data_IF_466668906183
#
_entry.id   IF_466668906183
#
_cell.length_a   1.000
_cell.length_b   1.000
_cell.length_c   1.000
_cell.angle_alpha   90.00
_cell.angle_beta   90.00
_cell.angle_gamma   90.00
#
_symmetry.space_group_name_H-M   'P 1'
#
loop_
_entity.id
_entity.type
_entity.pdbx_description
1 polymer ?
#
# COMPACT_ATOMS: atom_id res chain seq x y z
N UNK A 1 -78.79 29.35 7.34
CA UNK A 1 -77.71 28.61 6.10
C UNK A 1 -75.96 29.43 7.23
N UNK A 2 -76.09 28.60 7.91
CA UNK A 2 -74.76 27.99 9.16
C UNK A 2 -73.82 27.25 8.57
N UNK A 3 -72.66 28.30 8.27
CA UNK A 3 -71.09 28.08 8.08
C UNK A 3 -70.54 27.46 9.60
N UNK A 4 -70.28 26.37 9.46
CA UNK A 4 -69.50 25.67 10.26
C UNK A 4 -67.91 26.03 9.99
N UNK A 5 -67.09 27.05 10.76
CA UNK A 5 -65.93 26.97 11.11
C UNK A 5 -65.44 25.87 12.07
N UNK A 6 -64.27 25.17 10.91
CA UNK A 6 -63.74 23.84 12.02
C UNK A 6 -62.62 24.83 11.92
N UNK A 7 -61.84 24.57 13.37
CA UNK A 7 -61.01 25.08 13.85
C UNK A 7 -59.59 23.50 14.10
N UNK A 8 -59.07 23.42 13.01
CA UNK A 8 -57.59 22.41 13.12
C UNK A 8 -56.65 22.77 13.85
N UNK A 9 -56.84 22.10 14.97
CA UNK A 9 -55.55 22.47 15.69
C UNK A 9 -54.86 21.60 15.52
N UNK A 10 -53.44 21.60 15.08
CA UNK A 10 -52.20 21.33 14.49
C UNK A 10 -51.41 21.31 15.75
N UNK A 11 -51.18 20.13 16.40
CA UNK A 11 -50.28 19.39 17.27
C UNK A 11 -48.91 19.51 16.59
N UNK A 12 -48.05 20.35 17.01
CA UNK A 12 -46.42 20.76 16.96
C UNK A 12 -45.70 19.38 17.74
N UNK A 13 -45.74 18.58 17.23
CA UNK A 13 -45.14 17.40 18.10
C UNK A 13 -43.84 17.83 18.12
N UNK A 14 -42.98 18.67 18.91
CA UNK A 14 -41.11 18.96 18.70
C UNK A 14 -40.74 17.42 19.47
N UNK A 15 -40.09 16.75 18.38
CA UNK A 15 -39.46 15.53 18.31
C UNK A 15 -38.33 16.39 19.51
N UNK A 16 -37.67 16.23 20.67
CA UNK A 16 -36.81 16.56 21.04
C UNK A 16 -35.71 15.68 21.00
N UNK A 17 -34.76 15.52 19.70
CA UNK A 17 -33.71 14.38 20.23
C UNK A 17 -32.93 14.87 20.95
N UNK A 18 -32.80 14.30 21.67
CA UNK A 18 -31.43 14.13 23.30
C UNK A 18 -30.31 13.96 22.21
N UNK A 19 -29.80 15.50 21.78
CA UNK A 19 -28.06 15.73 21.48
C UNK A 19 -27.44 15.12 22.19
N UNK A 20 -26.60 13.73 22.45
CA UNK A 20 -25.75 13.18 22.90
C UNK A 20 -24.89 14.09 22.56
N UNK A 21 -24.33 15.11 23.83
CA UNK A 21 -22.79 15.84 23.87
C UNK A 21 -22.43 14.24 24.03
N UNK A 22 -20.93 14.74 22.75
CA UNK A 22 -20.15 13.41 22.96
C UNK A 22 -19.33 13.73 24.46
N UNK A 23 -19.58 13.07 25.12
CA UNK A 23 -18.28 13.25 26.27
C UNK A 23 -17.09 13.52 25.99
N UNK A 24 -16.62 14.46 26.39
CA UNK A 24 -15.65 14.69 25.58
C UNK A 24 -14.72 13.49 26.83
N UNK A 25 -13.92 12.56 26.33
CA UNK A 25 -12.94 11.90 26.91
C UNK A 25 -12.03 12.13 27.63
N UNK A 26 -11.14 12.50 28.60
CA UNK A 26 -10.34 12.51 29.07
C UNK A 26 -9.39 11.50 29.27
N UNK A 27 -8.12 12.26 29.21
CA UNK A 27 -6.81 11.01 29.53
C UNK A 27 -7.19 10.96 30.84
N UNK A 28 -6.68 9.36 31.41
CA UNK A 28 -7.29 8.90 32.24
C UNK A 28 -5.67 8.15 33.15
N UNK A 29 -5.94 8.23 34.39
CA UNK A 29 -4.34 8.24 34.84
C UNK A 29 -4.75 6.86 35.43
N UNK A 30 -4.33 5.46 35.22
CA UNK A 30 -5.08 4.17 35.59
C UNK A 30 -4.11 3.90 36.80
N UNK A 31 -2.58 3.98 36.69
CA UNK A 31 -1.44 3.62 37.38
C UNK A 31 -0.63 4.40 37.64
N UNK A 32 0.63 5.32 38.46
CA UNK A 32 1.58 5.20 38.50
C UNK A 32 2.45 4.62 39.72
N UNK A 33 3.68 4.91 39.63
CA UNK A 33 4.79 4.22 40.91
C UNK A 33 4.52 5.38 42.15
N UNK A 34 4.69 7.14 41.11
CA UNK A 34 4.70 7.69 42.00
C UNK A 34 4.33 9.30 41.19
N UNK A 35 4.24 10.23 41.60
CA UNK A 35 3.91 11.48 41.06
C UNK A 35 4.78 12.38 41.77
N UNK A 36 5.21 13.52 40.72
CA UNK A 36 5.52 15.12 41.82
C UNK A 36 5.41 15.94 41.02
N UNK A 37 5.43 17.49 41.06
CA UNK A 37 5.14 18.23 40.04
C UNK A 37 6.43 19.42 39.81
N UNK A 38 6.86 19.76 38.90
CA UNK A 38 8.08 20.74 38.81
C UNK A 38 8.00 21.44 37.81
N UNK A 39 6.83 22.81 38.35
CA UNK A 39 6.48 23.93 37.49
C UNK A 39 7.68 25.09 37.15
N UNK A 40 8.81 24.67 37.56
CA UNK A 40 9.95 25.69 37.00
C UNK A 40 10.78 24.87 35.85
N UNK A 41 10.41 23.97 35.62
CA UNK A 41 10.89 22.83 34.81
C UNK A 41 10.21 22.10 33.39
N UNK A 42 8.84 22.16 34.17
CA UNK A 42 8.03 21.46 33.44
C UNK A 42 6.45 22.35 33.67
N UNK A 43 6.27 23.38 33.37
CA UNK A 43 5.17 24.38 34.10
C UNK A 43 3.56 23.33 33.51
N UNK A 44 2.88 23.03 34.47
CA UNK A 44 1.81 22.72 34.51
C UNK A 44 1.57 21.19 34.70
N UNK A 45 2.67 20.21 34.17
CA UNK A 45 2.96 18.73 34.16
C UNK A 45 2.65 18.49 35.46
N UNK A 46 1.84 17.16 35.78
CA UNK A 46 2.14 16.05 36.35
C UNK A 46 3.35 15.28 36.34
N UNK A 47 4.40 15.31 36.56
CA UNK A 47 5.21 13.73 36.63
C UNK A 47 4.93 12.70 37.04
N UNK A 48 4.62 11.66 36.11
CA UNK A 48 4.19 10.57 36.81
C UNK A 48 5.49 9.91 36.56
N UNK A 49 6.06 8.86 37.09
CA UNK A 49 7.00 7.80 37.52
C UNK A 49 6.97 5.98 38.07
N UNK A 50 7.24 5.17 37.34
CA UNK A 50 7.61 3.75 38.04
C UNK A 50 7.98 4.32 39.16
N UNK A 51 7.56 3.04 39.76
CA UNK A 51 8.86 2.52 40.57
C UNK A 51 8.94 0.94 40.67
N UNK A 52 9.57 -0.02 41.44
CA UNK A 52 9.96 -1.41 41.65
C UNK A 52 8.59 -2.27 40.88
N UNK A 53 7.38 -1.87 41.43
CA UNK A 53 6.21 -2.62 40.84
C UNK A 53 5.14 -2.27 40.02
N UNK A 54 5.34 -0.84 39.78
CA UNK A 54 4.10 -0.51 39.10
C UNK A 54 4.77 0.60 37.88
N UNK A 55 4.15 0.24 36.72
CA UNK A 55 4.81 1.43 35.62
C UNK A 55 3.99 2.00 35.77
N UNK A 56 4.12 3.41 34.75
CA UNK A 56 2.77 4.13 34.69
C UNK A 56 1.93 3.69 33.36
N UNK A 57 0.44 3.95 34.00
CA UNK A 57 -0.47 3.19 33.21
C UNK A 57 -1.33 4.64 32.34
N UNK A 58 -1.79 5.15 31.39
CA UNK A 58 -2.44 6.16 30.90
C UNK A 58 -3.62 5.36 30.21
N UNK A 59 -4.49 5.96 30.11
CA UNK A 59 -5.75 5.49 29.51
C UNK A 59 -7.16 5.98 28.88
N UNK A 60 -6.79 6.34 27.52
CA UNK A 60 -7.55 6.98 26.75
C UNK A 60 -8.91 6.50 25.34
N UNK A 61 -9.99 6.68 25.38
CA UNK A 61 -11.03 5.99 24.59
C UNK A 61 -10.08 4.25 23.96
N UNK A 62 -10.26 3.91 24.68
CA UNK A 62 -9.63 2.71 24.17
C UNK A 62 -8.62 1.84 23.87
N UNK A 63 -7.37 2.79 24.33
CA UNK A 63 -5.95 2.77 24.51
C UNK A 63 -5.37 3.03 25.42
N UNK A 64 -4.49 1.85 25.63
CA UNK A 64 -3.29 1.99 26.64
C UNK A 64 -2.00 2.53 26.53
N UNK A 65 -1.52 2.85 27.15
CA UNK A 65 -0.26 3.88 27.14
C UNK A 65 0.48 3.12 28.51
N UNK A 66 1.54 2.26 28.37
CA UNK A 66 2.94 2.36 29.31
C UNK A 66 3.92 2.48 29.17
N UNK A 67 4.47 3.14 30.04
CA UNK A 67 5.95 3.78 30.30
C UNK A 67 6.50 3.77 31.66
N UNK A 68 7.49 3.88 31.73
CA UNK A 68 8.88 4.37 32.88
C UNK A 68 8.25 5.72 33.35
N UNK A 69 7.89 6.80 32.98
CA UNK A 69 7.71 8.58 32.83
C UNK A 69 7.19 8.59 31.75
N UNK A 70 5.89 9.56 32.40
CA UNK A 70 4.90 10.09 31.95
C UNK A 70 5.03 11.87 32.09
N UNK A 71 4.77 12.78 31.56
CA UNK A 71 4.47 14.63 31.39
C UNK A 71 3.27 14.51 31.64
N UNK A 72 2.29 14.45 32.23
CA UNK A 72 0.88 14.42 32.07
C UNK A 72 0.17 16.49 32.31
N UNK A 73 -0.21 16.72 31.22
CA UNK A 73 -0.69 17.93 31.13
C UNK A 73 -2.43 17.81 31.40
N UNK A 74 -2.90 17.93 32.50
CA UNK A 74 -4.53 17.67 32.63
C UNK A 74 -5.33 18.55 31.62
N UNK A 75 -5.04 20.09 31.69
CA UNK A 75 -5.66 20.91 31.19
C UNK A 75 -5.58 21.03 29.79
N UNK A 76 -4.67 20.69 29.31
CA UNK A 76 -4.49 20.51 27.61
C UNK A 76 -4.50 18.87 27.29
N UNK A 77 -5.42 18.00 28.29
CA UNK A 77 -5.46 16.75 27.61
C UNK A 77 -4.21 16.17 26.68
N UNK A 78 -3.23 16.10 27.35
CA UNK A 78 -2.36 16.08 26.94
C UNK A 78 -0.82 15.36 27.56
N UNK A 79 0.04 14.33 26.92
CA UNK A 79 0.96 13.72 27.33
C UNK A 79 2.36 13.84 26.76
N UNK A 80 3.24 13.58 27.29
CA UNK A 80 4.60 12.71 26.63
C UNK A 80 4.83 12.30 27.78
N UNK A 81 5.02 11.12 27.28
CA UNK A 81 5.86 9.64 27.28
C UNK A 81 7.02 8.63 27.41
N UNK A 82 8.02 8.49 27.92
CA UNK A 82 9.04 7.99 28.09
C UNK A 82 9.82 6.98 28.20
N UNK A 83 10.53 5.71 28.12
CA UNK A 83 10.97 4.91 29.03
C UNK A 83 9.83 3.59 28.50
N UNK A 84 10.94 2.80 27.25
CA UNK A 84 9.90 1.33 27.47
C UNK A 84 8.47 1.31 27.07
N UNK A 85 8.31 2.81 26.11
CA UNK A 85 6.55 2.78 25.86
C UNK A 85 5.90 1.73 25.51
N UNK A 86 4.61 0.89 25.61
CA UNK A 86 4.31 0.35 25.41
C UNK A 86 2.32 0.56 24.60
N UNK A 87 2.07 0.68 23.54
CA UNK A 87 0.45 1.59 23.03
C UNK A 87 -0.39 0.22 22.91
N UNK A 88 -1.26 -0.03 23.18
CA UNK A 88 -2.29 -1.05 23.14
C UNK A 88 -3.56 -0.57 22.26
N UNK A 89 -4.02 -1.16 21.67
CA UNK A 89 -5.58 -0.91 21.61
C UNK A 89 -6.06 -1.85 20.93
N UNK A 90 -7.55 -2.52 21.84
CA UNK A 90 -7.97 -3.62 21.78
C UNK A 90 -7.00 -4.93 21.81
N UNK A 91 -7.54 -6.13 21.26
CA UNK A 91 -6.33 -7.32 20.92
C UNK A 91 -5.20 -7.27 19.78
N UNK A 92 -5.76 -6.29 19.02
CA UNK A 92 -5.10 -6.47 17.62
C UNK A 92 -4.24 -5.65 17.36
N UNK A 93 -3.87 -4.37 18.24
CA UNK A 93 -2.84 -3.34 17.78
C UNK A 93 -2.06 -3.61 18.97
N UNK A 94 -0.39 -3.47 18.71
CA UNK A 94 0.25 -3.68 19.95
C UNK A 94 1.73 -2.63 18.74
N UNK A 95 2.60 -1.78 19.49
CA UNK A 95 2.93 -0.73 19.32
C UNK A 95 4.30 -0.67 20.56
N UNK A 96 5.73 -0.75 20.29
CA UNK A 96 6.07 -0.09 21.47
C UNK A 96 7.27 1.00 21.01
N UNK A 97 7.85 1.62 21.45
CA UNK A 97 8.60 2.88 21.28
C UNK A 97 9.32 3.26 22.34
N UNK A 98 10.52 4.47 21.99
CA UNK A 98 11.11 5.06 23.08
C UNK A 98 10.59 6.29 23.76
N UNK A 99 9.60 6.93 22.52
CA UNK A 99 9.01 7.91 23.27
C UNK A 99 7.38 8.52 22.58
N UNK A 100 6.48 8.92 23.17
CA UNK A 100 5.33 8.97 22.63
C UNK A 100 4.66 10.62 23.00
N UNK A 101 4.39 11.19 22.48
CA UNK A 101 3.33 12.11 22.56
C UNK A 101 2.30 12.13 22.37
N UNK A 102 1.06 12.04 23.17
CA UNK A 102 -0.69 12.63 22.36
C UNK A 102 -1.35 13.47 22.58
N UNK A 103 -2.58 13.60 21.83
CA UNK A 103 -3.63 14.82 22.64
C UNK A 103 -4.66 14.38 22.32
N UNK A 104 -5.30 14.19 23.44
CA UNK A 104 -6.87 13.31 23.75
C UNK A 104 -7.72 14.12 22.99
N UNK A 105 -7.77 15.26 23.23
CA UNK A 105 -8.87 16.39 22.16
C UNK A 105 -8.50 15.68 20.49
N UNK A 106 -7.80 16.28 20.04
CA UNK A 106 -7.26 15.63 18.64
C UNK A 106 -6.55 14.48 18.24
N UNK A 107 -6.75 13.72 19.02
CA UNK A 107 -6.91 12.26 19.10
C UNK A 107 -5.18 12.13 17.85
N UNK A 108 -4.59 12.95 18.03
CA UNK A 108 -3.31 12.62 17.12
C UNK A 108 -2.14 12.34 18.67
N UNK A 109 -1.34 11.09 17.60
CA UNK A 109 -0.55 10.11 18.58
C UNK A 109 1.12 10.56 17.55
N UNK A 110 2.01 10.98 18.11
CA UNK A 110 3.44 10.77 17.55
C UNK A 110 4.52 9.80 18.51
N UNK A 111 5.20 8.85 17.81
CA UNK A 111 5.87 7.97 18.52
C UNK A 111 7.08 7.90 17.54
N UNK A 112 8.00 7.87 18.55
CA UNK A 112 9.20 8.17 17.68
C UNK A 112 10.40 7.02 18.75
N UNK A 113 11.53 6.69 17.92
CA UNK A 113 12.43 6.21 18.29
C UNK A 113 12.37 4.68 18.65
N UNK A 114 12.55 3.74 17.54
CA UNK A 114 13.09 2.14 17.09
C UNK A 114 11.26 1.91 17.59
N UNK A 115 10.50 2.55 16.61
CA UNK A 115 9.49 1.97 16.64
C UNK A 115 9.06 1.12 16.18
N UNK A 116 8.39 -0.09 16.77
CA UNK A 116 7.73 -1.21 15.95
C UNK A 116 6.18 -1.40 16.14
N UNK A 117 5.73 -1.44 15.53
CA UNK A 117 3.93 -1.84 15.54
C UNK A 117 3.90 -3.56 15.15
N UNK A 118 2.96 -4.29 15.71
CA UNK A 118 2.13 -5.18 15.59
C UNK A 118 1.01 -4.98 15.10
N UNK A 119 0.65 -6.13 14.25
CA UNK A 119 -0.78 -6.47 13.79
C UNK A 119 -0.80 -7.90 13.91
N UNK A 120 -1.70 -8.44 14.03
CA UNK A 120 -1.99 -10.11 13.40
C UNK A 120 -1.46 -10.20 11.98
N UNK A 121 -1.53 -9.69 10.95
CA UNK A 121 -1.70 -9.82 9.65
C UNK A 121 0.38 -9.44 9.26
N UNK A 122 0.46 -8.33 9.87
CA UNK A 122 2.31 -7.86 9.45
C UNK A 122 2.92 -7.00 11.04
N UNK A 123 3.75 -6.56 10.69
CA UNK A 123 4.46 -5.80 11.64
C UNK A 123 5.18 -4.69 10.58
N UNK A 124 5.51 -3.12 11.47
CA UNK A 124 6.01 -2.32 10.68
C UNK A 124 6.98 -1.83 12.02
N UNK A 125 8.38 -1.87 11.25
CA UNK A 125 9.45 -0.71 11.69
C UNK A 125 10.00 0.28 11.17
N UNK A 126 9.75 1.61 12.01
CA UNK A 126 10.07 2.82 11.56
C UNK A 126 10.71 3.65 12.63
N UNK A 127 11.50 4.63 12.38
CA UNK A 127 12.08 5.37 13.61
C UNK A 127 10.86 6.38 13.61
N UNK A 128 10.00 6.84 13.25
CA UNK A 128 8.74 7.71 13.24
C UNK A 128 7.81 7.37 12.66
N UNK A 129 6.72 7.66 13.66
CA UNK A 129 5.05 7.06 13.37
C UNK A 129 4.30 8.26 13.56
N UNK A 130 3.03 8.81 12.90
CA UNK A 130 1.91 9.92 13.62
C UNK A 130 0.96 8.83 13.25
N UNK A 131 -0.13 9.02 14.11
CA UNK A 131 -1.54 8.78 14.09
C UNK A 131 -2.50 9.55 14.37
N UNK A 132 -3.26 10.03 13.80
CA UNK A 132 -4.59 10.55 13.65
C UNK A 132 -5.39 9.69 13.48
N UNK A 133 -6.23 9.25 15.00
CA UNK A 133 -7.63 8.41 15.36
C UNK A 133 -8.56 9.01 14.53
N UNK A 134 -8.56 10.35 14.32
CA UNK A 134 -10.17 11.18 13.89
C UNK A 134 -10.18 10.92 12.57
N UNK A 135 -8.97 11.05 11.48
CA UNK A 135 -8.87 10.44 10.15
C UNK A 135 -8.82 9.20 9.76
N UNK A 136 -8.75 8.29 10.83
CA UNK A 136 -8.02 7.02 10.90
C UNK A 136 -6.98 6.51 9.74
N UNK A 137 -5.98 7.70 10.36
CA UNK A 137 -4.68 7.19 9.47
C UNK A 137 -3.63 7.24 9.53
N UNK A 138 -2.47 6.71 9.48
CA UNK A 138 -0.99 6.03 9.88
C UNK A 138 -0.17 6.38 9.27
N UNK A 139 1.08 7.16 9.45
CA UNK A 139 1.88 7.45 8.41
C UNK A 139 3.33 7.79 9.15
N UNK A 140 4.27 7.37 8.29
CA UNK A 140 5.80 7.47 8.25
C UNK A 140 6.79 8.81 7.31
N UNK A 141 7.80 9.28 7.56
CA UNK A 141 8.16 10.01 6.35
C UNK A 141 9.71 9.40 6.85
N UNK A 142 10.20 8.54 7.60
CA UNK A 142 11.19 8.16 8.11
C UNK A 142 11.42 6.66 7.38
N UNK A 143 12.90 5.96 7.10
CA UNK A 143 12.49 4.61 6.22
C UNK A 143 11.66 3.88 6.86
N UNK A 144 11.01 2.84 6.39
CA UNK A 144 10.21 1.64 6.94
C UNK A 144 9.90 0.58 6.38
N UNK A 145 10.33 -0.80 7.12
CA UNK A 145 10.11 -1.88 6.81
C UNK A 145 8.80 -2.56 7.54
N UNK A 146 7.92 -3.11 6.02
CA UNK A 146 6.88 -3.72 6.43
C UNK A 146 6.54 -5.17 6.29
N UNK A 147 6.54 -6.16 7.26
CA UNK A 147 6.90 -7.21 7.17
C UNK A 147 5.27 -8.15 7.20
N UNK A 148 4.74 -8.84 6.62
CA UNK A 148 3.49 -9.94 6.24
C UNK A 148 4.15 -11.00 6.31
N UNK A 149 3.47 -12.15 6.10
CA UNK A 149 3.23 -13.22 5.92
C UNK A 149 4.45 -14.04 4.87
N UNK A 150 4.31 -13.08 3.82
CA UNK A 150 5.26 -13.66 2.22
C UNK A 150 6.15 -12.45 1.83
N UNK A 151 6.43 -11.24 2.34
CA UNK A 151 6.59 -10.53 1.93
C UNK A 151 7.32 -9.70 2.96
N UNK A 152 8.66 -8.81 2.41
CA UNK A 152 9.34 -7.57 3.03
C UNK A 152 9.00 -6.62 1.98
N UNK A 153 8.57 -5.06 2.28
CA UNK A 153 7.92 -4.35 2.20
C UNK A 153 8.84 -3.23 2.89
N UNK A 154 10.03 -2.07 1.65
CA UNK A 154 10.99 -1.17 2.15
C UNK A 154 10.06 0.10 1.30
N UNK A 155 10.05 0.93 2.02
CA UNK A 155 9.90 2.75 1.67
C UNK A 155 10.43 3.57 2.24
N UNK A 156 10.66 5.14 2.02
CA UNK A 156 11.27 5.98 2.51
C UNK A 156 10.04 6.66 3.20
N UNK A 157 8.50 6.56 2.37
CA UNK A 157 7.51 7.38 3.45
C UNK A 157 6.00 5.86 3.00
N UNK A 158 5.21 6.20 4.00
CA UNK A 158 3.83 4.97 3.67
C UNK A 158 3.07 5.53 4.64
N UNK A 159 2.17 5.48 4.09
CA UNK A 159 0.56 5.70 5.01
C UNK A 159 -0.30 4.68 4.77
N UNK A 160 -1.06 4.95 5.41
CA UNK A 160 -1.98 3.65 6.21
C UNK A 160 -3.26 4.47 6.41
N UNK A 161 -4.34 3.91 5.08
CA UNK A 161 -6.07 4.38 5.21
C UNK A 161 -6.40 3.59 5.70
N UNK A 162 -7.03 3.46 6.98
CA UNK A 162 -7.78 2.77 7.85
C UNK A 162 -8.99 2.14 7.16
N UNK A 163 -9.93 3.45 6.57
CA UNK A 163 -11.03 2.97 6.25
C UNK A 163 -11.30 2.43 4.85
N UNK A 164 -10.21 3.10 4.19
CA UNK A 164 -10.03 2.68 2.46
C UNK A 164 -9.81 1.10 3.06
N UNK A 165 -9.09 0.86 4.00
CA UNK A 165 -8.06 -0.50 3.80
C UNK A 165 -7.18 -0.23 2.23
N UNK A 166 -6.53 0.92 2.67
CA UNK A 166 -5.36 1.01 1.69
C UNK A 166 -4.04 1.22 1.97
N UNK A 167 -3.11 0.92 1.87
CA UNK A 167 -1.79 0.89 1.97
C UNK A 167 -0.88 2.05 0.60
N UNK A 168 -0.55 2.98 1.32
CA UNK A 168 0.31 4.06 0.00
C UNK A 168 1.98 4.26 0.37
N UNK A 169 2.85 3.40 -0.23
CA UNK A 169 4.12 3.68 -0.09
C UNK A 169 4.88 4.68 -1.19
N UNK A 170 5.51 5.34 -0.93
CA UNK A 170 6.59 6.20 -1.37
C UNK A 170 7.67 6.24 -1.62
N UNK A 171 8.63 6.34 -2.45
CA UNK A 171 10.28 6.71 -2.75
C UNK A 171 10.74 5.16 -2.00
N UNK A 172 11.65 5.11 -3.22
CA UNK A 172 12.23 3.83 -2.90
C UNK A 172 11.24 2.54 -2.65
N UNK A 173 10.25 2.01 -2.73
CA UNK A 173 9.51 1.13 -2.46
C UNK A 173 10.07 -0.34 -2.84
N UNK A 174 10.44 -1.23 -2.50
CA UNK A 174 10.94 -2.41 -2.61
C UNK A 174 10.32 -3.19 -1.74
N UNK A 175 9.79 -4.32 -3.20
CA UNK A 175 8.89 -5.84 -2.10
C UNK A 175 9.45 -6.60 -2.79
N UNK A 176 10.41 -7.88 -1.59
CA UNK A 176 11.04 -8.79 -1.70
C UNK A 176 9.81 -9.86 -1.13
N UNK A 177 9.73 -10.31 -1.97
CA UNK A 177 9.06 -11.82 -2.02
C UNK A 177 9.47 -13.11 -2.50
N UNK A 178 9.44 -13.88 -2.07
CA UNK A 178 9.96 -15.70 -2.75
C UNK A 178 9.74 -15.85 -3.90
N UNK A 179 8.65 -15.32 -5.18
CA UNK A 179 8.26 -15.45 -5.98
C UNK A 179 8.45 -14.64 -7.25
N UNK A 180 8.68 -13.22 -6.09
CA UNK A 180 8.56 -11.84 -6.70
C UNK A 180 9.13 -11.10 -6.43
N UNK A 181 10.30 -9.92 -7.15
CA UNK A 181 10.78 -8.34 -6.23
C UNK A 181 9.96 -7.34 -7.15
N UNK A 182 9.57 -6.01 -6.32
CA UNK A 182 8.80 -5.23 -7.35
C UNK A 182 9.79 -4.13 -6.47
N UNK A 183 10.26 -3.29 -7.87
CA UNK A 183 10.99 -2.22 -7.32
C UNK A 183 9.74 -0.94 -7.95
N UNK A 184 9.52 0.01 -7.32
CA UNK A 184 8.53 1.50 -7.41
C UNK A 184 9.07 2.78 -7.29
N UNK A 185 8.23 3.50 -7.83
CA UNK A 185 8.66 5.13 -6.83
C UNK A 185 7.55 5.12 -6.41
N UNK A 186 6.11 4.60 -6.48
CA UNK A 186 4.97 4.70 -6.15
C UNK A 186 4.15 3.41 -5.63
N UNK A 187 3.72 2.48 -4.81
CA UNK A 187 2.44 1.32 -4.72
C UNK A 187 1.74 2.01 -4.01
N UNK A 188 0.50 1.90 -4.49
CA UNK A 188 -0.87 1.78 -3.62
C UNK A 188 -1.01 0.47 -3.88
N UNK A 189 -1.45 -0.38 -2.30
CA UNK A 189 -1.98 -1.26 -2.50
C UNK A 189 -3.80 -1.52 -1.68
N UNK A 190 -4.39 -2.31 -2.25
CA UNK A 190 -6.18 -1.93 -1.55
C UNK A 190 -5.90 -3.48 -1.16
N UNK A 191 -5.90 -3.54 0.67
CA UNK A 191 -6.13 -5.08 0.77
C UNK A 191 -7.22 -5.89 0.76
N UNK A 192 -8.20 -5.53 1.03
CA UNK A 192 -9.55 -6.05 0.86
C UNK A 192 -9.88 -6.72 -0.65
N UNK A 193 -9.28 -6.24 -2.16
CA UNK A 193 -9.14 -6.05 -3.12
C UNK A 193 -8.20 -7.16 -3.40
N UNK A 194 -7.21 -7.15 -2.55
CA UNK A 194 -6.31 -7.43 -2.82
C UNK A 194 -5.22 -7.39 -4.62
N UNK A 195 -5.17 -6.26 -4.60
CA UNK A 195 -5.13 -5.16 -6.01
C UNK A 195 -3.67 -4.17 -5.23
N UNK A 196 -2.61 -4.20 -6.45
CA UNK A 196 -1.93 -3.56 -6.19
C UNK A 196 -1.86 -2.20 -7.64
N UNK A 197 -1.46 -0.79 -7.65
CA UNK A 197 -1.33 -0.10 -8.15
C UNK A 197 -0.11 0.33 -8.25
N UNK A 198 0.87 0.64 -8.96
CA UNK A 198 2.65 0.78 -9.92
C UNK A 198 2.17 2.01 -10.32
N UNK A 199 2.74 3.32 -9.85
CA UNK A 199 3.59 4.52 -10.05
C UNK A 199 4.48 5.17 -10.69
N UNK A 200 5.14 5.80 -11.44
CA UNK A 200 6.25 5.95 -11.57
C UNK A 200 7.85 4.93 -12.02
N UNK A 201 8.97 4.89 -12.30
CA UNK A 201 9.84 4.04 -12.75
C UNK A 201 9.56 2.77 -12.03
N UNK A 202 9.17 1.84 -12.58
CA UNK A 202 8.33 0.38 -11.72
C UNK A 202 9.31 -0.96 -12.59
N UNK A 203 9.36 -1.37 -11.98
CA UNK A 203 9.94 -3.09 -12.18
C UNK A 203 9.12 -4.01 -11.24
N UNK A 204 8.46 -5.01 -11.98
CA UNK A 204 8.64 -6.53 -11.27
C UNK A 204 9.26 -7.60 -12.00
N UNK A 205 9.78 -8.02 -10.98
CA UNK A 205 11.17 -9.69 -11.46
C UNK A 205 10.71 -10.65 -10.84
N UNK A 206 10.19 -11.02 -11.56
CA UNK A 206 9.46 -12.83 -11.23
C UNK A 206 11.02 -13.60 -12.20
N UNK A 207 10.92 -15.01 -11.49
CA UNK A 207 11.89 -16.61 -12.31
C UNK A 207 12.08 -16.14 -13.61
N UNK A 208 11.31 -15.79 -14.42
CA UNK A 208 11.30 -16.19 -15.68
C UNK A 208 10.92 -14.84 -16.48
N UNK A 209 10.75 -13.62 -15.71
CA UNK A 209 10.27 -12.35 -16.71
C UNK A 209 10.55 -11.31 -15.55
N UNK A 210 10.68 -10.30 -16.61
CA UNK A 210 10.96 -8.71 -15.97
C UNK A 210 9.97 -7.74 -17.10
N UNK A 211 9.52 -7.24 -15.87
CA UNK A 211 7.96 -6.35 -16.46
C UNK A 211 8.65 -5.01 -16.01
N UNK A 212 8.68 -3.98 -16.67
CA UNK A 212 9.14 -2.86 -17.20
C UNK A 212 7.85 -1.40 -17.47
N UNK A 213 7.54 -0.86 -16.11
CA UNK A 213 6.15 0.00 -16.65
C UNK A 213 6.74 1.52 -16.02
N UNK A 214 5.52 2.75 -16.55
CA UNK A 214 5.11 3.70 -15.35
C UNK A 214 4.04 3.83 -14.74
N UNK A 215 2.72 2.71 -15.25
CA UNK A 215 2.05 2.76 -14.49
C UNK A 215 1.21 1.29 -14.56
N UNK A 216 0.82 0.51 -13.61
CA UNK A 216 0.68 -0.65 -13.71
C UNK A 216 -0.54 -0.77 -12.78
N UNK A 217 -0.93 -1.85 -13.18
CA UNK A 217 -2.15 -2.67 -12.24
C UNK A 217 -1.79 -4.08 -12.12
N UNK A 218 -1.90 -4.34 -11.33
CA UNK A 218 -1.91 -6.22 -10.84
C UNK A 218 -2.97 -6.29 -9.52
N UNK A 219 -3.57 -7.46 -10.40
CA UNK A 219 -4.91 -8.03 -9.43
C UNK A 219 -3.85 -9.51 -9.06
N UNK A 220 -3.14 -9.95 -7.73
CA UNK A 220 -2.86 -11.11 -6.83
C UNK A 220 -3.77 -12.14 -6.76
N UNK A 221 -5.04 -11.78 -7.10
CA UNK A 221 -6.13 -12.88 -6.39
C UNK A 221 -5.99 -14.08 -7.97
N UNK A 222 -6.22 -13.18 -9.11
CA UNK A 222 -6.18 -13.29 -10.24
C UNK A 222 -4.82 -13.92 -10.88
N UNK A 223 -3.76 -12.98 -10.29
CA UNK A 223 -2.83 -13.40 -11.08
C UNK A 223 -2.61 -12.91 -12.03
N UNK A 224 -3.02 -11.57 -12.59
CA UNK A 224 -3.36 -10.76 -13.94
C UNK A 224 -2.66 -9.36 -13.96
N UNK A 225 -2.24 -8.87 -14.46
CA UNK A 225 -1.87 -7.33 -14.54
C UNK A 225 -2.07 -6.75 -16.00
N UNK A 226 -2.23 -5.36 -16.04
CA UNK A 226 -2.20 -4.62 -16.81
C UNK A 226 -1.30 -3.23 -17.36
N UNK A 227 -0.24 -3.20 -17.79
CA UNK A 227 1.09 -2.72 -17.47
C UNK A 227 1.03 -0.93 -18.65
N UNK A 228 0.90 -0.18 -18.62
CA UNK A 228 1.15 1.24 -19.49
C UNK A 228 2.19 1.84 -19.00
N UNK A 229 2.58 2.65 -20.33
CA UNK A 229 3.42 3.92 -20.48
C UNK A 229 5.18 3.08 -20.30
N UNK A 230 5.66 3.52 -21.64
CA UNK A 230 6.98 2.73 -21.87
C UNK A 230 6.76 0.77 -21.10
N UNK A 231 5.91 0.42 -21.43
CA UNK A 231 5.69 -0.86 -20.84
C UNK A 231 6.22 -1.92 -21.68
N UNK A 232 7.41 -2.69 -20.97
CA UNK A 232 8.19 -3.73 -21.79
C UNK A 232 8.33 -4.89 -20.98
N UNK A 233 7.82 -6.04 -21.36
CA UNK A 233 8.45 -7.55 -21.00
C UNK A 233 9.42 -8.10 -21.46
N UNK A 234 10.38 -8.32 -20.83
CA UNK A 234 11.41 -8.74 -20.75
C UNK A 234 10.86 -10.63 -20.62
N UNK A 235 11.49 -11.60 -21.49
CA UNK A 235 10.89 -13.11 -21.69
C UNK A 235 11.73 -14.08 -22.07
N UNK A 236 12.68 -14.99 -21.48
CA UNK A 236 13.28 -15.99 -22.25
C UNK A 236 14.12 -14.65 -23.25
N UNK A 237 14.60 -15.05 -24.04
CA UNK A 237 15.55 -14.38 -25.62
C UNK A 237 14.72 -12.98 -25.93
N UNK A 238 13.26 -12.90 -25.38
CA UNK A 238 12.52 -12.12 -26.02
C UNK A 238 12.04 -10.34 -25.17
N UNK A 239 12.35 -9.47 -26.31
CA UNK A 239 11.64 -8.32 -25.17
C UNK A 239 10.23 -7.87 -26.10
N UNK A 240 9.52 -7.85 -25.48
CA UNK A 240 7.84 -7.27 -25.85
C UNK A 240 7.60 -6.16 -25.46
N UNK A 241 7.12 -5.06 -26.38
CA UNK A 241 6.89 -3.86 -26.15
C UNK A 241 5.12 -3.53 -26.88
N UNK A 242 4.74 -2.25 -26.10
CA UNK A 242 3.38 -1.69 -26.53
C UNK A 242 3.22 -0.62 -25.62
N UNK A 243 2.01 0.26 -25.98
CA UNK A 243 1.40 1.32 -25.02
C UNK A 243 0.81 0.43 -24.05
N UNK A 244 0.17 -0.74 -24.02
CA UNK A 244 0.07 -1.71 -23.35
C UNK A 244 0.52 -2.68 -23.35
N UNK A 245 0.60 -3.30 -21.99
CA UNK A 245 1.02 -4.74 -21.66
C UNK A 245 -0.10 -5.20 -21.08
N UNK A 246 -0.93 -6.42 -21.08
CA UNK A 246 -1.71 -7.63 -20.51
C UNK A 246 -0.71 -8.71 -20.06
N UNK A 247 -0.82 -8.99 -18.93
CA UNK A 247 0.13 -10.06 -18.75
C UNK A 247 -0.76 -11.30 -17.85
N UNK A 248 -0.40 -12.26 -17.83
CA UNK A 248 -1.56 -13.61 -16.92
C UNK A 248 -0.75 -14.18 -16.47
N UNK A 249 -0.03 -14.63 -15.31
CA UNK A 249 1.31 -15.42 -14.75
C UNK A 249 0.66 -17.13 -14.90
N UNK A 250 -0.32 -17.32 -14.24
CA UNK A 250 -0.75 -18.50 -14.12
C UNK A 250 -0.81 -19.05 -15.74
N UNK A 251 -1.38 -18.10 -16.74
CA UNK A 251 -1.58 -19.14 -17.97
C UNK A 251 -0.57 -19.14 -18.96
N UNK A 252 0.67 -18.10 -18.60
CA UNK A 252 1.75 -17.99 -19.37
C UNK A 252 1.25 -17.60 -20.44
N UNK A 253 0.44 -16.01 -20.49
CA UNK A 253 -0.10 -15.93 -21.77
C UNK A 253 0.15 -13.73 -21.47
N UNK A 254 0.65 -13.90 -22.25
CA UNK A 254 0.74 -11.80 -22.79
C UNK A 254 0.25 -11.30 -23.70
N UNK A 255 -0.44 -10.28 -23.53
CA UNK A 255 -0.84 -9.10 -24.67
C UNK A 255 -0.06 -8.11 -24.70
N UNK A 256 0.05 -7.58 -26.01
CA UNK A 256 0.59 -6.14 -26.38
C UNK A 256 -0.81 -5.39 -27.15
N UNK A 257 -0.79 -4.19 -27.14
CA UNK A 257 -1.78 -3.03 -27.96
C UNK A 257 -0.97 -2.20 -28.20
N UNK A 258 -1.05 -1.28 -29.60
CA UNK A 258 -0.45 -0.67 -30.07
C UNK A 258 1.11 -0.56 -29.89
N UNK A 259 1.69 0.13 -31.07
CA UNK A 259 2.75 0.17 -31.23
C UNK A 259 3.68 -1.04 -30.80
N UNK A 260 3.30 -2.59 -31.25
CA UNK A 260 4.26 -3.70 -30.48
C UNK A 260 4.96 -3.96 -31.69
N UNK A 261 5.97 -4.40 -30.52
CA UNK A 261 7.24 -4.88 -30.81
C UNK A 261 7.73 -5.48 -30.35
N UNK A 262 7.78 -7.04 -30.95
CA UNK A 262 8.86 -8.75 -29.92
C UNK A 262 10.12 -8.49 -30.90
N UNK A 263 11.26 -8.43 -30.25
CA UNK A 263 12.02 -8.68 -30.43
C UNK A 263 12.73 -10.15 -29.86
N UNK A 264 13.63 -10.85 -30.99
CA UNK A 264 13.74 -12.47 -30.88
C UNK A 264 15.13 -12.43 -30.89
N UNK A 265 15.84 -12.12 -30.15
CA UNK A 265 17.51 -11.98 -30.26
C UNK A 265 18.32 -13.29 -30.50
N UNK A 266 17.51 -14.41 -29.94
CA UNK A 266 18.25 -16.03 -30.85
C UNK A 266 17.55 -16.26 -31.97
N UNK A 267 16.59 -15.70 -32.76
CA UNK A 267 16.56 -15.94 -34.18
C UNK A 267 16.61 -14.91 -34.51
N UNK A 268 17.51 -13.31 -34.22
CA UNK A 268 17.79 -12.19 -34.88
C UNK A 268 16.62 -11.59 -35.55
N UNK A 269 15.11 -11.81 -35.48
CA UNK A 269 14.04 -11.25 -35.82
C UNK A 269 13.29 -10.22 -35.23
N UNK A 270 12.49 -9.40 -35.93
CA UNK A 270 11.79 -8.44 -34.89
C UNK A 270 10.48 -8.61 -35.54
N UNK A 271 9.58 -8.92 -34.86
CA UNK A 271 8.32 -8.62 -35.22
C UNK A 271 7.40 -7.21 -34.66
N UNK A 272 6.86 -6.87 -35.60
CA UNK A 272 6.09 -5.61 -35.14
C UNK A 272 4.38 -5.36 -36.29
N UNK A 273 3.36 -4.64 -35.39
CA UNK A 273 2.28 -4.81 -35.09
C UNK A 273 1.34 -3.47 -34.07
N UNK A 274 -0.18 -3.48 -34.76
CA UNK A 274 -0.92 -3.08 -33.83
C UNK A 274 -1.17 -3.87 -32.49
N UNK A 275 -1.13 -5.26 -32.63
CA UNK A 275 -1.83 -6.38 -31.54
C UNK A 275 -0.73 -6.93 -31.95
N UNK A 276 -0.74 -8.04 -30.74
CA UNK A 276 0.10 -8.93 -30.20
C UNK A 276 -0.30 -10.09 -28.74
N UNK A 277 -0.02 -11.44 -29.17
CA UNK A 277 -0.67 -12.33 -28.10
C UNK A 277 0.49 -12.89 -27.85
N UNK A 278 1.15 -13.70 -27.43
CA UNK A 278 2.02 -14.60 -26.58
C UNK A 278 1.33 -16.21 -25.69
N UNK A 279 1.90 -17.12 -26.48
CA UNK A 279 1.24 -18.14 -25.71
C UNK A 279 2.53 -18.61 -25.37
N UNK A 280 3.24 -18.74 -24.29
CA UNK A 280 4.42 -19.69 -23.69
C UNK A 280 4.39 -21.19 -24.02
N UNK A 281 3.14 -21.78 -23.27
CA UNK A 281 3.08 -22.76 -22.94
C UNK A 281 2.56 -23.53 -24.57
N UNK A 282 2.73 -22.83 -25.37
CA UNK A 282 2.40 -23.50 -27.11
C UNK A 282 3.54 -22.81 -27.99
N UNK A 283 4.57 -22.05 -27.32
CA UNK A 283 5.40 -21.69 -27.92
C UNK A 283 5.08 -21.24 -29.22
N UNK A 284 4.09 -20.41 -29.28
CA UNK A 284 3.30 -19.81 -30.15
C UNK A 284 3.14 -18.10 -30.03
N UNK A 285 2.83 -17.23 -31.09
CA UNK A 285 2.86 -15.83 -30.79
C UNK A 285 1.81 -15.57 -32.06
N UNK A 286 1.14 -14.48 -31.71
CA UNK A 286 -0.18 -13.80 -33.00
C UNK A 286 -0.07 -12.42 -33.07
N UNK A 287 0.51 -12.00 -34.41
CA UNK A 287 0.65 -11.03 -34.36
C UNK A 287 -0.13 -9.93 -35.51
N UNK A 288 -1.03 -8.80 -35.30
CA UNK A 288 -2.37 -8.74 -36.31
C UNK A 288 -2.04 -7.17 -36.12
N UNK A 289 -2.68 -6.70 -37.30
CA UNK A 289 -2.98 -5.29 -37.75
C UNK A 289 -2.14 -4.78 -38.31
N UNK A 290 -1.51 -5.00 -39.44
CA UNK A 290 -0.08 -4.07 -40.30
C UNK A 290 1.13 -4.79 -40.06
N UNK A 291 0.87 -6.32 -39.38
CA UNK A 291 1.99 -7.01 -38.63
C UNK A 291 3.57 -7.09 -40.05
N UNK A 292 4.51 -7.03 -39.39
CA UNK A 292 5.76 -6.76 -40.14
C UNK A 292 6.18 -7.90 -39.39
N UNK A 293 7.17 -8.86 -40.33
CA UNK A 293 8.40 -9.86 -39.50
C UNK A 293 10.06 -9.00 -40.26
N UNK A 294 10.34 -8.91 -39.71
CA UNK A 294 12.11 -8.72 -40.19
C UNK A 294 13.32 -9.88 -39.71
N UNK A 295 13.86 -10.49 -40.28
CA UNK A 295 14.51 -11.69 -40.27
C UNK A 295 15.90 -11.26 -40.93
N UNK A 296 16.87 -11.32 -40.21
CA UNK A 296 18.12 -11.01 -40.10
C UNK A 296 19.27 -12.32 -40.67
N UNK A 297 19.19 -12.29 -41.88
CA UNK A 297 19.91 -13.88 -42.27
C UNK A 297 21.54 -13.29 -42.98
N UNK A 298 22.58 -13.50 -42.59
CA UNK A 298 23.83 -13.43 -43.36
C UNK A 298 23.82 -12.14 -43.78
N UNK A 299 23.91 -10.66 -42.92
CA UNK A 299 24.03 -9.62 -42.51
C UNK A 299 22.46 -9.09 -43.98
N UNK A 300 21.66 -9.96 -44.34
CA UNK A 300 21.12 -8.90 -45.20
C UNK A 300 19.47 -9.50 -44.44
N UNK A 301 18.28 -9.01 -44.64
CA UNK A 301 17.33 -8.74 -43.98
C UNK A 301 15.99 -8.74 -45.30
N UNK A 302 15.28 -10.31 -44.32
CA UNK A 302 14.28 -10.59 -45.25
C UNK A 302 13.17 -9.52 -44.03
N UNK A 303 12.08 -9.07 -45.17
CA UNK A 303 10.86 -8.71 -45.09
C UNK A 303 9.75 -9.60 -45.23
N UNK A 304 8.92 -9.44 -44.30
CA UNK A 304 7.40 -10.12 -44.56
C UNK A 304 6.06 -9.42 -44.15
N UNK A 305 5.13 -8.88 -44.85
CA UNK A 305 4.21 -8.56 -44.62
C UNK A 305 3.03 -9.00 -45.15
N UNK A 306 2.17 -9.00 -43.27
CA UNK A 306 0.74 -9.39 -43.56
C UNK A 306 -0.35 -9.15 -42.46
N UNK A 307 -1.32 -9.56 -42.54
CA UNK A 307 -2.59 -8.61 -41.69
C UNK A 307 -2.56 -9.75 -40.63
N UNK A 308 -1.78 -10.98 -40.73
CA UNK A 308 -1.67 -11.64 -39.40
C UNK A 308 -0.43 -12.30 -39.67
N UNK A 309 0.38 -12.33 -38.77
CA UNK A 309 1.60 -13.27 -38.68
C UNK A 309 1.33 -13.83 -37.29
N UNK A 310 1.54 -15.24 -37.57
CA UNK A 310 1.75 -16.11 -36.76
C UNK A 310 3.13 -17.17 -36.86
N UNK A 311 3.69 -17.06 -35.64
CA UNK A 311 4.86 -17.38 -34.96
C UNK A 311 4.93 -18.73 -34.09
N UNK A 312 5.18 -19.85 -34.75
CA UNK A 312 4.59 -21.93 -33.81
C UNK A 312 5.88 -22.17 -33.99
N UNK A 313 6.21 -22.88 -32.91
CA UNK A 313 7.24 -24.41 -32.72
C UNK A 313 8.24 -23.60 -32.02
N UNK A 314 9.16 -24.47 -31.40
CA UNK A 314 10.24 -24.65 -30.64
C UNK A 314 11.11 -23.73 -30.82
N UNK A 315 12.06 -22.46 -29.94
CA UNK A 315 13.25 -22.16 -30.58
C UNK A 315 14.26 -22.39 -31.75
N UNK A 316 14.33 -23.58 -31.56
CA UNK A 316 14.89 -23.97 -32.57
C UNK A 316 14.53 -24.29 -34.19
N UNK A 317 12.99 -24.18 -34.02
CA UNK A 317 12.50 -24.37 -35.26
C UNK A 317 11.22 -23.65 -35.89
N UNK A 318 11.49 -22.66 -35.25
CA UNK A 318 10.53 -21.45 -35.44
C UNK A 318 10.14 -21.36 -36.68
N UNK A 319 8.79 -21.51 -36.88
CA UNK A 319 7.74 -21.21 -38.30
C UNK A 319 7.04 -20.30 -38.18
N UNK A 320 7.06 -19.34 -39.18
CA UNK A 320 6.25 -18.33 -39.17
C UNK A 320 5.74 -18.33 -40.45
N UNK A 321 3.99 -17.89 -40.11
CA UNK A 321 3.06 -18.00 -41.19
C UNK A 321 2.46 -16.48 -41.22
N UNK A 322 2.25 -16.17 -42.54
CA UNK A 322 1.69 -14.94 -43.30
C UNK A 322 0.41 -15.00 -43.90
#
# INVERSE_FOLDING_TARGET
MYMKYRIVLIFILTVIYPLKAQEEKIIEIRQAGGSKQDQDAFPGANILFKNSDKRVILFHDGALIESDLAYFYAKENFFKATGDVVFTQGDSLRMTCKKIEYNGDTKVALAQGDVFLKRPDMSLKTEKLNIDRVKNEAFYNSKGVVIDSSSTLTSNQGMYFINKKKYRFKSNVIIDNPEYNVNSDQLDYYTELNQAYLFGDSSIIGDTYTIKCERGFYDLDREKGVFKKNATLYYDNKIIKGDSLYFESEKNYAAATKNVSIVDSLNSSIITGHYGEIFKDKDSAIITRRALAINIIDNDSLFIHADTLVATGPEERRILRA
#
